data_IF_520645412960
#
_entry.id   IF_520645412960
#
_cell.length_a   1.000
_cell.length_b   1.000
_cell.length_c   1.000
_cell.angle_alpha   90.00
_cell.angle_beta   90.00
_cell.angle_gamma   90.00
#
_symmetry.space_group_name_H-M   'P 1'
#
loop_
_entity.id
_entity.type
_entity.pdbx_description
1 polymer ?
#
# COMPACT_ATOMS: atom_id res chain seq x y z
N UNK A 1 -12.88 -10.78 -3.00
CA UNK A 1 -12.98 -10.57 -4.38
C UNK A 1 -12.23 -11.80 -4.88
N UNK A 2 -13.04 -12.15 -6.13
CA UNK A 2 -12.55 -13.56 -7.16
C UNK A 2 -12.73 -14.45 -6.21
N UNK A 3 -13.83 -15.65 -6.73
CA UNK A 3 -14.06 -17.13 -6.52
C UNK A 3 -14.36 -18.23 -7.77
N UNK A 4 -12.89 -18.38 -8.21
CA UNK A 4 -12.76 -19.57 -8.78
C UNK A 4 -11.68 -19.49 -9.71
N UNK A 5 -10.99 -20.77 -10.26
CA UNK A 5 -9.95 -21.02 -10.60
C UNK A 5 -9.62 -20.07 -12.23
N UNK A 6 -8.48 -19.94 -12.18
CA UNK A 6 -8.27 -19.54 -13.59
C UNK A 6 -8.61 -17.61 -13.72
N UNK A 7 -8.46 -17.18 -12.54
CA UNK A 7 -8.32 -15.66 -12.90
C UNK A 7 -7.46 -14.73 -13.63
N UNK A 8 -6.20 -15.05 -13.35
CA UNK A 8 -5.05 -14.95 -14.60
C UNK A 8 -5.30 -14.90 -16.04
N UNK A 9 -5.67 -16.13 -16.18
CA UNK A 9 -6.50 -15.90 -18.09
C UNK A 9 -7.66 -15.20 -18.25
N UNK A 10 -8.52 -15.10 -17.58
CA UNK A 10 -10.16 -14.47 -18.06
C UNK A 10 -9.65 -12.37 -17.61
N UNK A 11 -8.82 -12.26 -17.26
CA UNK A 11 -8.17 -10.99 -17.10
C UNK A 11 -7.97 -10.17 -18.16
N UNK A 12 -8.48 -9.46 -18.33
CA UNK A 12 -8.39 -8.52 -19.66
C UNK A 12 -7.16 -7.00 -19.22
N UNK A 13 -6.30 -7.09 -20.17
CA UNK A 13 -4.92 -6.06 -19.58
C UNK A 13 -6.24 -4.41 -19.58
N UNK A 14 -7.28 -4.20 -20.35
CA UNK A 14 -7.92 -3.30 -20.55
C UNK A 14 -9.18 -2.79 -19.29
N UNK A 15 -9.52 -4.27 -18.84
CA UNK A 15 -10.38 -4.14 -17.35
C UNK A 15 -9.48 -3.89 -16.35
N UNK A 16 -8.39 -4.36 -16.20
CA UNK A 16 -6.83 -3.99 -15.44
C UNK A 16 -7.17 -2.88 -15.49
N UNK A 17 -6.22 -2.10 -16.27
CA UNK A 17 -5.97 -0.84 -16.40
C UNK A 17 -7.35 0.11 -15.94
N UNK A 18 -8.33 -0.29 -16.11
CA UNK A 18 -9.68 0.57 -16.37
C UNK A 18 -9.58 0.49 -14.61
N UNK A 19 -9.85 -0.50 -13.83
CA UNK A 19 -9.91 -1.03 -12.63
C UNK A 19 -8.69 -0.23 -11.90
N UNK A 20 -7.53 0.04 -11.96
CA UNK A 20 -6.49 0.85 -11.82
C UNK A 20 -6.92 2.24 -11.40
N UNK A 21 -7.44 2.75 -12.50
CA UNK A 21 -7.50 4.29 -12.74
C UNK A 21 -8.77 4.74 -11.44
N UNK A 22 -9.73 3.57 -11.49
CA UNK A 22 -10.98 3.48 -10.43
C UNK A 22 -10.27 3.80 -9.16
N UNK A 23 -9.45 2.81 -8.91
CA UNK A 23 -8.45 2.50 -7.59
C UNK A 23 -7.82 4.01 -7.37
N UNK A 24 -6.78 4.22 -8.27
CA UNK A 24 -5.56 5.88 -7.88
C UNK A 24 -7.15 7.03 -7.87
N UNK A 25 -8.20 7.40 -8.88
CA UNK A 25 -8.99 7.79 -8.26
C UNK A 25 -9.93 8.19 -7.01
N UNK A 26 -10.08 6.81 -6.15
CA UNK A 26 -10.64 6.36 -4.78
C UNK A 26 -9.53 6.65 -4.00
N UNK A 27 -8.33 6.32 -3.99
CA UNK A 27 -7.16 7.03 -3.11
C UNK A 27 -7.06 7.99 -2.83
N UNK A 28 -7.08 9.02 -4.39
CA UNK A 28 -6.84 10.30 -4.17
C UNK A 28 -8.39 10.97 -3.44
N UNK A 29 -9.54 10.73 -3.44
CA UNK A 29 -10.70 10.87 -2.79
C UNK A 29 -10.36 10.58 -1.70
N UNK A 30 -10.07 9.79 -0.86
CA UNK A 30 -9.96 9.14 0.63
C UNK A 30 -8.70 10.13 0.90
N UNK A 31 -7.57 10.26 0.28
CA UNK A 31 -6.77 11.43 1.29
C UNK A 31 -6.72 12.71 1.33
N UNK A 32 -7.88 13.30 0.00
CA UNK A 32 -8.06 14.51 0.49
C UNK A 32 -9.44 14.41 1.49
N UNK A 33 -9.96 13.53 2.27
CA UNK A 33 -11.11 13.51 2.73
C UNK A 33 -10.37 13.33 4.42
N UNK A 34 -9.41 12.54 4.62
CA UNK A 34 -8.15 12.31 6.00
C UNK A 34 -8.05 13.84 5.88
N UNK A 35 -7.19 14.42 4.68
CA UNK A 35 -6.72 16.04 4.96
C UNK A 35 -7.90 16.77 5.20
N UNK A 36 -8.71 16.48 5.12
CA UNK A 36 -10.15 17.64 5.43
C UNK A 36 -10.46 17.20 6.77
N UNK A 37 -10.51 16.10 7.54
CA UNK A 37 -10.63 15.85 8.53
C UNK A 37 -9.75 15.88 9.48
N UNK A 38 -8.83 16.20 9.36
CA UNK A 38 -7.45 16.74 10.20
C UNK A 38 -7.03 18.13 10.41
N UNK A 39 -7.75 19.01 9.35
CA UNK A 39 -7.67 20.31 9.20
C UNK A 39 -8.63 20.68 9.77
N UNK A 40 -10.20 20.22 10.11
CA UNK A 40 -11.43 20.38 11.08
C UNK A 40 -11.12 19.81 12.55
N UNK A 41 -10.43 18.60 12.70
CA UNK A 41 -9.99 18.58 13.79
C UNK A 41 -9.16 19.78 14.68
N UNK A 42 -8.14 20.11 14.05
CA UNK A 42 -7.07 21.54 14.03
C UNK A 42 -8.13 22.47 14.65
N UNK A 43 -8.93 23.03 13.72
CA UNK A 43 -9.51 23.96 13.75
C UNK A 43 -10.13 23.72 15.27
N UNK A 44 -11.19 22.57 15.27
CA UNK A 44 -12.20 22.90 16.48
C UNK A 44 -11.10 22.43 17.69
N UNK A 45 -10.32 22.12 18.00
CA UNK A 45 -9.35 22.19 18.80
C UNK A 45 -8.59 23.36 19.60
N UNK A 46 -8.47 24.92 18.14
CA UNK A 46 -8.05 26.07 18.51
C UNK A 46 -9.22 26.65 18.49
N UNK A 47 -10.16 26.61 18.36
CA UNK A 47 -11.62 26.98 18.86
C UNK A 47 -11.89 26.49 20.01
N UNK A 48 -11.27 25.82 20.52
CA UNK A 48 -11.98 25.22 22.65
C UNK A 48 -10.24 25.75 23.54
N UNK A 49 -9.36 26.96 22.90
CA UNK A 49 -8.83 27.19 23.28
C UNK A 49 -9.41 28.70 24.11
N UNK A 50 -9.26 28.58 25.80
CA UNK A 50 -10.40 29.99 26.20
C UNK A 50 -11.60 29.78 26.32
N UNK A 51 -11.94 29.01 25.16
CA UNK A 51 -13.60 28.78 26.11
C UNK A 51 -14.50 28.48 27.07
N UNK A 52 -15.40 28.50 26.85
CA UNK A 52 -16.35 28.20 28.34
C UNK A 52 -16.18 26.39 28.32
N UNK A 53 -16.61 26.07 29.57
CA UNK A 53 -16.72 24.69 30.00
C UNK A 53 -17.48 23.79 28.84
N UNK A 54 -18.73 24.67 28.73
CA UNK A 54 -19.94 23.92 27.87
C UNK A 54 -19.36 23.89 26.41
N UNK A 55 -18.87 24.75 25.74
CA UNK A 55 -18.06 24.57 24.58
C UNK A 55 -17.07 24.20 24.30
N UNK A 56 -16.46 24.04 25.21
CA UNK A 56 -14.98 22.74 25.12
C UNK A 56 -15.78 21.31 25.08
N UNK A 57 -16.18 21.19 25.78
CA UNK A 57 -17.49 19.61 26.28
C UNK A 57 -17.42 19.52 24.88
N UNK A 58 -19.23 20.55 23.99
CA UNK A 58 -19.17 20.09 22.84
C UNK A 58 -18.13 19.65 21.90
N UNK A 59 -17.04 20.86 22.05
CA UNK A 59 -16.01 20.67 20.58
C UNK A 59 -15.65 19.21 20.65
N UNK A 60 -15.08 19.05 22.59
CA UNK A 60 -14.87 17.16 22.25
C UNK A 60 -15.18 15.90 22.15
N UNK A 61 -16.63 16.34 21.96
CA UNK A 61 -17.81 15.35 21.49
C UNK A 61 -17.39 15.19 19.82
N UNK A 62 -17.58 16.34 19.11
CA UNK A 62 -17.16 17.17 18.03
C UNK A 62 -15.83 15.96 17.12
N UNK A 63 -14.99 17.01 17.81
CA UNK A 63 -13.47 16.24 17.39
C UNK A 63 -13.06 14.51 17.85
N UNK A 64 -14.16 13.83 18.24
CA UNK A 64 -13.89 11.98 18.95
C UNK A 64 -14.81 11.92 17.70
N UNK A 65 -15.98 12.57 17.43
CA UNK A 65 -16.67 11.43 16.32
C UNK A 65 -15.60 11.76 14.89
N UNK A 66 -15.14 13.02 14.50
CA UNK A 66 -14.75 13.15 13.39
C UNK A 66 -13.06 12.01 13.42
N UNK A 67 -12.62 11.45 14.73
CA UNK A 67 -11.63 10.60 14.79
C UNK A 67 -11.94 9.74 14.74
N UNK A 68 -13.64 9.25 14.98
CA UNK A 68 -13.95 7.68 14.16
C UNK A 68 -14.30 7.37 12.98
N UNK A 69 -14.45 8.63 12.29
CA UNK A 69 -14.53 9.16 10.78
C UNK A 69 -12.95 8.61 10.03
N UNK A 70 -11.98 9.39 10.52
CA UNK A 70 -10.61 9.21 10.31
C UNK A 70 -10.16 8.02 10.36
N UNK A 71 -10.88 7.14 11.82
CA UNK A 71 -10.09 5.57 11.61
C UNK A 71 -10.94 4.91 10.27
N UNK A 72 -12.14 5.19 10.58
CA UNK A 72 -12.87 4.09 9.41
C UNK A 72 -11.92 4.39 7.93
N UNK A 73 -12.25 5.83 7.30
CA UNK A 73 -11.24 6.02 6.05
C UNK A 73 -10.10 5.57 5.93
N UNK A 74 -9.38 5.28 6.81
CA UNK A 74 -7.97 4.91 6.64
C UNK A 74 -7.67 3.38 6.75
N UNK A 75 -8.47 2.79 7.08
CA UNK A 75 -8.87 1.77 7.08
C UNK A 75 -9.57 1.18 5.54
N UNK A 76 -10.17 2.12 4.91
CA UNK A 76 -11.00 2.02 3.31
C UNK A 76 -9.48 2.31 2.67
N UNK A 77 -8.72 3.45 3.30
CA UNK A 77 -7.44 3.96 1.86
C UNK A 77 -6.91 2.78 2.29
N UNK A 78 -6.01 1.85 3.42
CA UNK A 78 -5.29 0.69 3.42
C UNK A 78 -5.69 -0.25 2.24
N UNK A 79 -7.13 -0.82 2.58
CA UNK A 79 -7.80 -1.61 1.39
C UNK A 79 -7.37 -1.40 0.55
N UNK A 80 -7.69 0.00 -0.26
CA UNK A 80 -7.75 0.57 -1.56
C UNK A 80 -6.59 0.76 -2.09
N UNK A 81 -5.39 0.83 -1.48
CA UNK A 81 -4.00 0.56 -1.60
C UNK A 81 -3.52 -0.58 -1.95
N UNK A 82 -3.91 -1.66 -0.88
CA UNK A 82 -3.53 -3.19 -1.19
C UNK A 82 -4.28 -3.67 -2.41
N UNK A 83 -5.65 -3.45 -2.68
CA UNK A 83 -6.23 -3.74 -4.46
C UNK A 83 -5.46 -2.77 -5.07
N UNK A 84 -4.96 -1.43 -5.06
CA UNK A 84 -4.05 -1.05 -6.42
C UNK A 84 -3.01 -1.46 -6.32
N UNK A 85 -2.46 -1.76 -5.50
CA UNK A 85 -1.05 -2.91 -5.44
C UNK A 85 -1.54 -4.12 -6.51
N UNK A 86 -1.94 -4.90 -5.77
CA UNK A 86 -2.98 -5.48 -6.38
C UNK A 86 -2.81 -6.04 -7.82
N UNK A 87 -3.94 -5.44 -8.64
CA UNK A 87 -4.12 -5.06 -9.96
C UNK A 87 -2.59 -4.06 -10.88
N UNK A 88 -2.13 -3.22 -10.12
CA UNK A 88 -0.62 -2.91 -10.98
C UNK A 88 0.17 -3.95 -11.18
N UNK A 89 0.44 -5.19 -9.97
CA UNK A 89 0.85 -6.36 -10.44
C UNK A 89 0.47 -7.20 -11.32
N UNK A 90 -0.68 -7.05 -11.40
CA UNK A 90 -1.58 -7.86 -12.30
C UNK A 90 -1.15 -7.37 -13.66
N UNK A 91 -1.02 -5.88 -13.70
CA UNK A 91 -1.43 -5.32 -14.98
C UNK A 91 0.38 -5.64 -15.80
N UNK A 92 1.12 -5.74 -15.11
CA UNK A 92 2.79 -6.06 -14.99
C UNK A 92 3.22 -7.31 -15.46
N UNK A 93 3.07 -8.17 -14.72
CA UNK A 93 2.49 -9.97 -15.24
C UNK A 93 1.96 -9.80 -16.55
N UNK A 94 0.62 -9.43 -17.06
CA UNK A 94 -0.16 -9.55 -17.94
C UNK A 94 0.59 -8.53 -19.31
N UNK A 95 1.96 -8.32 -19.05
CA UNK A 95 2.76 -7.13 -19.84
C UNK A 95 3.51 -8.30 -20.22
N UNK A 96 3.92 -9.00 -19.28
CA UNK A 96 4.94 -9.97 -19.86
C UNK A 96 4.76 -11.49 -20.14
N UNK A 97 3.32 -11.28 -20.47
CA UNK A 97 2.63 -12.76 -20.53
C UNK A 97 3.44 -13.87 -21.22
N UNK A 98 4.12 -12.94 -22.43
CA UNK A 98 4.65 -13.92 -23.76
C UNK A 98 6.31 -14.04 -23.63
N UNK A 99 6.81 -13.50 -22.12
CA UNK A 99 8.09 -13.88 -22.10
C UNK A 99 7.81 -14.57 -20.70
N UNK A 100 7.20 -15.03 -19.85
CA UNK A 100 6.69 -15.40 -18.98
C UNK A 100 6.60 -16.87 -19.32
N UNK A 101 5.68 -16.79 -20.21
CA UNK A 101 5.63 -18.44 -20.91
C UNK A 101 6.82 -18.61 -21.62
N UNK A 102 7.38 -18.22 -22.21
CA UNK A 102 8.78 -18.67 -22.48
C UNK A 102 9.64 -19.79 -21.07
N UNK A 103 9.92 -19.20 -20.53
CA UNK A 103 10.11 -19.28 -18.96
C UNK A 103 9.94 -20.78 -18.15
N UNK A 104 8.02 -20.41 -18.52
CA UNK A 104 7.79 -21.35 -17.77
C UNK A 104 7.12 -20.94 -16.53
N UNK A 105 7.01 -19.77 -16.09
CA UNK A 105 6.68 -18.67 -15.26
C UNK A 105 4.71 -19.13 -15.01
N UNK A 106 4.90 -18.57 -16.08
CA UNK A 106 3.20 -18.03 -16.18
C UNK A 106 2.35 -19.60 -15.60
N UNK A 107 2.62 -20.56 -15.98
CA UNK A 107 2.26 -22.16 -15.89
C UNK A 107 2.41 -22.03 -14.36
N UNK A 108 3.23 -22.22 -13.36
CA UNK A 108 3.54 -21.98 -12.58
C UNK A 108 2.61 -20.78 -11.47
N UNK A 109 2.47 -19.60 -12.34
CA UNK A 109 1.25 -18.57 -11.42
C UNK A 109 0.31 -18.97 -11.54
N UNK A 110 -0.33 -19.38 -12.81
CA UNK A 110 -1.55 -19.98 -13.19
C UNK A 110 -2.12 -21.40 -12.59
N UNK A 111 -0.90 -21.64 -11.68
CA UNK A 111 -1.32 -23.34 -10.90
C UNK A 111 -1.87 -22.28 -9.37
N UNK A 112 -1.41 -21.41 -8.93
CA UNK A 112 -1.07 -21.28 -7.60
C UNK A 112 -2.61 -20.70 -7.40
N UNK A 113 -3.02 -20.91 -6.19
CA UNK A 113 -4.37 -21.02 -5.72
C UNK A 113 -4.64 -19.20 -5.46
N UNK A 114 -5.71 -18.84 -6.15
CA UNK A 114 -6.14 -17.37 -6.52
C UNK A 114 -5.90 -16.57 -5.15
N UNK A 115 -6.28 -17.04 -3.69
CA UNK A 115 -6.12 -16.30 -2.58
C UNK A 115 -4.33 -16.50 -2.28
N UNK A 116 -3.95 -17.15 -2.56
CA UNK A 116 -2.36 -17.39 -1.92
C UNK A 116 -1.12 -16.20 -3.25
N UNK A 117 -2.06 -16.34 -4.57
CA UNK A 117 -1.51 -15.41 -5.16
C UNK A 117 -1.67 -13.71 -4.75
N UNK A 118 -2.97 -13.65 -4.74
CA UNK A 118 -3.26 -12.76 -4.06
C UNK A 118 -2.54 -11.75 -3.05
N UNK A 119 -2.53 -12.60 -2.00
CA UNK A 119 -1.32 -11.95 -0.70
C UNK A 119 -0.13 -12.24 -1.02
N UNK A 120 0.86 -12.73 -2.19
CA UNK A 120 1.86 -12.59 -2.56
C UNK A 120 1.95 -10.87 -3.29
N UNK A 121 1.18 -10.86 -3.98
CA UNK A 121 1.07 -10.20 -5.46
C UNK A 121 0.97 -8.46 -4.08
N UNK A 122 0.50 -8.77 -3.17
CA UNK A 122 -0.02 -7.96 -2.96
C UNK A 122 1.35 -7.06 -1.76
N UNK A 123 2.52 -8.33 -1.46
CA UNK A 123 3.43 -7.95 -0.78
C UNK A 123 4.79 -7.89 -1.47
N UNK A 124 4.66 -8.06 -3.00
CA UNK A 124 5.86 -7.75 -4.03
C UNK A 124 5.56 -6.34 -4.28
N UNK A 125 6.76 -5.66 -4.45
CA UNK A 125 7.00 -4.42 -5.53
C UNK A 125 7.59 -4.91 -6.90
N UNK A 126 6.27 -5.07 -8.31
CA UNK A 126 7.49 -5.30 -9.55
C UNK A 126 6.98 -3.78 -10.64
N UNK A 127 6.53 -2.88 -9.89
CA UNK A 127 6.56 -1.50 -10.79
C UNK A 127 7.64 -0.80 -10.75
N UNK A 128 7.95 -0.52 -12.11
CA UNK A 128 9.45 0.06 -12.80
C UNK A 128 10.57 -0.91 -12.95
N UNK A 129 10.40 -2.12 -12.53
CA UNK A 129 11.04 -3.44 -12.91
C UNK A 129 11.35 -3.79 -13.98
N UNK A 130 12.65 -4.31 -14.38
CA UNK A 130 12.76 -4.57 -15.39
C UNK A 130 12.19 -6.21 -15.40
N UNK A 131 12.46 -6.89 -16.71
CA UNK A 131 11.96 -8.32 -16.94
C UNK A 131 12.78 -9.43 -15.83
N UNK A 132 14.02 -9.02 -15.95
CA UNK A 132 14.40 -10.30 -15.06
C UNK A 132 14.49 -9.88 -13.62
N UNK A 133 14.60 -9.06 -12.66
CA UNK A 133 14.00 -8.87 -11.54
C UNK A 133 13.07 -8.79 -11.37
N UNK A 134 11.66 -8.61 -12.42
CA UNK A 134 10.25 -8.93 -12.11
C UNK A 134 10.27 -10.69 -11.88
N UNK A 135 11.02 -11.08 -12.46
CA UNK A 135 11.01 -13.19 -12.68
C UNK A 135 11.39 -12.94 -11.09
N UNK A 136 13.02 -12.77 -11.29
CA UNK A 136 13.00 -12.76 -9.72
C UNK A 136 12.42 -12.64 -8.31
N UNK A 137 11.38 -11.45 -8.34
CA UNK A 137 10.24 -11.10 -7.58
C UNK A 137 9.61 -12.10 -7.33
N UNK A 138 8.73 -12.48 -8.56
CA UNK A 138 8.62 -13.75 -8.75
C UNK A 138 8.63 -15.09 -8.15
N UNK A 139 9.91 -15.25 -8.55
CA UNK A 139 10.69 -16.40 -7.65
C UNK A 139 10.09 -16.54 -6.54
N UNK A 140 11.10 -15.41 -5.55
CA UNK A 140 10.46 -15.33 -4.44
C UNK A 140 8.99 -15.75 -3.79
N UNK A 141 8.13 -15.33 -4.37
CA UNK A 141 6.56 -15.64 -4.17
C UNK A 141 6.44 -17.13 -4.71
N UNK A 142 7.26 -17.61 -5.03
CA UNK A 142 6.54 -19.28 -5.18
C UNK A 142 7.99 -20.61 -3.90
N UNK A 143 9.11 -19.28 -3.23
CA UNK A 143 10.32 -19.76 -2.58
C UNK A 143 9.90 -19.45 -1.05
N UNK A 144 8.50 -18.30 -1.03
CA UNK A 144 8.23 -18.37 0.49
C UNK A 144 6.89 -18.97 0.72
N UNK A 145 7.46 -20.43 1.73
CA UNK A 145 6.54 -21.16 1.92
C UNK A 145 5.42 -20.65 2.79
N UNK A 146 3.87 -21.01 2.55
CA UNK A 146 2.92 -20.61 3.01
C UNK A 146 3.18 -20.32 4.64
N UNK A 147 4.28 -20.99 5.81
CA UNK A 147 3.62 -20.74 7.00
C UNK A 147 4.16 -19.75 7.87
N UNK A 148 4.59 -18.43 6.62
CA UNK A 148 5.56 -17.05 6.94
C UNK A 148 4.02 -15.97 6.71
N UNK A 149 2.89 -16.43 6.53
CA UNK A 149 1.76 -15.16 6.27
C UNK A 149 1.44 -14.62 7.11
N UNK A 150 1.81 -14.35 8.48
CA UNK A 150 1.19 -13.58 9.74
C UNK A 150 2.32 -12.09 9.19
N UNK A 151 1.19 -11.24 9.20
CA UNK A 151 0.99 -9.90 9.77
C UNK A 151 2.73 -9.03 9.68
N UNK A 152 3.35 -9.34 8.62
CA UNK A 152 4.03 -8.36 8.09
C UNK A 152 3.27 -6.78 7.77
N UNK A 153 2.74 -6.18 8.64
CA UNK A 153 2.86 -4.30 8.63
C UNK A 153 4.45 -3.94 7.51
N UNK A 154 4.07 -3.41 6.21
CA UNK A 154 4.88 -2.93 6.07
C UNK A 154 6.16 -2.35 6.28
N UNK A 155 7.12 -2.57 6.50
CA UNK A 155 8.49 -2.23 6.97
C UNK A 155 9.03 -1.39 6.81
N UNK A 156 8.90 -0.79 5.31
CA UNK A 156 9.09 0.31 4.39
C UNK A 156 8.31 1.58 5.25
N UNK A 157 6.76 0.86 5.34
CA UNK A 157 6.22 2.08 5.95
C UNK A 157 6.28 2.21 7.34
N UNK A 158 6.78 1.61 8.38
CA UNK A 158 7.29 1.58 9.50
C UNK A 158 8.58 2.22 9.95
N UNK A 159 9.31 1.97 8.49
CA UNK A 159 10.50 2.76 8.53
C UNK A 159 10.61 4.03 8.27
N UNK A 160 10.05 4.64 7.26
CA UNK A 160 9.41 6.44 6.85
C UNK A 160 8.90 6.24 8.29
N UNK A 161 7.90 6.29 8.98
CA UNK A 161 7.45 6.67 9.94
C UNK A 161 8.11 7.00 11.29
N UNK A 162 9.14 6.04 11.01
CA UNK A 162 10.49 6.15 12.32
C UNK A 162 11.19 7.53 11.74
N UNK A 163 11.76 7.47 10.46
CA UNK A 163 12.63 8.21 10.27
C UNK A 163 12.00 9.87 10.36
N UNK A 164 11.05 10.17 9.64
CA UNK A 164 9.98 11.17 10.20
C UNK A 164 9.84 11.31 11.15
N UNK A 165 9.98 10.70 12.58
CA UNK A 165 9.56 11.35 13.37
C UNK A 165 11.10 11.41 14.27
N UNK A 166 12.16 10.79 13.66
CA UNK A 166 13.89 11.71 14.12
C UNK A 166 13.82 12.72 13.58
N UNK A 167 13.38 13.17 12.58
CA UNK A 167 13.21 14.84 11.86
C UNK A 167 12.41 15.40 13.28
N UNK A 168 11.04 15.18 12.88
CA UNK A 168 10.36 15.98 13.78
C UNK A 168 10.74 15.99 15.23
N UNK A 169 11.57 14.78 15.80
CA UNK A 169 12.54 15.03 17.14
C UNK A 169 13.64 16.06 17.13
N UNK A 170 13.97 16.76 15.91
CA UNK A 170 15.25 16.81 15.85
C UNK A 170 16.30 16.32 16.28
N UNK A 171 15.90 15.28 16.09
CA UNK A 171 17.22 13.94 15.88
C UNK A 171 18.25 13.89 14.77
N UNK A 172 17.52 14.14 13.92
CA UNK A 172 18.01 13.63 12.29
C UNK A 172 17.36 15.14 11.67
N UNK A 173 18.86 15.64 10.22
CA UNK A 173 18.66 16.15 9.73
C UNK A 173 17.62 15.46 7.99
N UNK A 174 16.60 16.39 7.76
CA UNK A 174 15.82 16.23 6.14
C UNK A 174 16.58 15.77 5.44
N UNK A 175 18.08 16.40 5.11
CA UNK A 175 18.79 15.95 3.76
C UNK A 175 19.48 14.16 4.47
N UNK A 176 19.58 14.12 5.49
CA UNK A 176 20.06 12.74 5.75
C UNK A 176 19.05 11.65 5.85
N UNK A 177 18.09 11.99 6.38
CA UNK A 177 16.55 11.15 5.96
C UNK A 177 16.79 10.71 5.03
N UNK A 178 16.27 11.79 3.64
CA UNK A 178 15.74 11.94 2.43
C UNK A 178 16.89 10.80 1.82
N UNK A 179 18.12 11.18 1.71
CA UNK A 179 19.18 10.33 1.48
C UNK A 179 19.23 8.59 1.90
N UNK A 180 18.69 8.34 3.23
CA UNK A 180 18.71 6.82 3.74
C UNK A 180 17.24 6.54 3.27
N UNK A 181 16.11 6.84 3.08
CA UNK A 181 14.57 6.75 2.77
C UNK A 181 14.63 6.52 1.05
N UNK A 182 15.56 7.51 0.12
CA UNK A 182 16.03 6.65 -1.28
C UNK A 182 16.61 5.72 -1.38
N UNK A 183 17.71 5.28 -0.36
CA UNK A 183 18.78 4.13 -0.15
C UNK A 183 17.61 3.15 0.29
N UNK A 184 16.62 3.28 1.18
CA UNK A 184 15.73 1.67 1.47
C UNK A 184 15.01 1.30 0.36
N UNK A 185 14.80 1.82 -0.88
CA UNK A 185 14.55 1.37 -2.27
C UNK A 185 15.68 0.70 -2.60
N UNK A 186 17.24 0.59 -2.61
CA UNK A 186 18.45 0.15 -2.76
C UNK A 186 18.82 -1.06 -1.38
N UNK A 187 18.44 -1.06 -0.82
CA UNK A 187 18.94 -1.63 0.51
C UNK A 187 18.31 -3.02 0.66
N UNK A 188 16.63 -2.96 -0.01
CA UNK A 188 16.06 -4.29 0.35
C UNK A 188 16.31 -4.62 -1.50
N UNK A 189 17.96 -4.07 -2.61
CA UNK A 189 18.43 -4.53 -3.35
C UNK A 189 20.18 -5.54 -2.46
N UNK A 190 20.39 -5.22 -1.98
CA UNK A 190 21.66 -4.93 -0.70
C UNK A 190 21.66 -6.70 0.02
N UNK A 191 20.11 -6.61 0.52
CA UNK A 191 20.42 -7.63 1.60
C UNK A 191 19.69 -8.88 1.08
N UNK A 192 20.23 -9.24 -0.29
CA UNK A 192 19.97 -10.40 -0.78
C UNK A 192 20.88 -11.54 -1.68
N UNK A 193 22.17 -10.69 -0.93
CA UNK A 193 23.56 -11.62 -1.77
C UNK A 193 23.84 -12.11 -0.20
#
# INVERSE_FOLDING_TARGET
>A
MFGKKNTLEKLSLRELQAEQIRLKNRLDRLKKDLNQIEKKKKQLFQEGIGADKLKKKMLAQEIKSLDLEQKLKLKDFTMAQKQYTLVTNMIIIKKYEKELRKTGLWEKLSSVEPEQLEQALIKVNLDGKEFDEMVEGLNKVFEMEVAEFEETEDETEKELMQAWGQVEAGEADVEEVAEKVVSIDKKLEDEEL
#
